data_IF_631271157950
#
_entry.id   IF_631271157950
#
_cell.length_a   1.000
_cell.length_b   1.000
_cell.length_c   1.000
_cell.angle_alpha   90.00
_cell.angle_beta   90.00
_cell.angle_gamma   90.00
#
_symmetry.space_group_name_H-M   'P 1'
#
loop_
_entity.id
_entity.type
_entity.pdbx_description
1 polymer ?
#
# COMPACT_ATOMS: atom_id res chain seq x y z
N UNK A 1 -5.91 -11.20 -12.78
CA UNK A 1 -6.69 -10.39 -12.70
C UNK A 1 -6.30 -9.28 -11.95
N UNK A 2 -6.78 -8.16 -12.00
CA UNK A 2 -7.01 -6.80 -11.32
C UNK A 2 -7.65 -6.58 -9.70
N UNK A 3 -7.22 -6.01 -9.16
CA UNK A 3 -7.84 -5.74 -7.76
C UNK A 3 -7.28 -4.06 -6.77
N UNK A 4 -8.23 -3.34 -7.03
CA UNK A 4 -7.53 -2.80 -5.69
C UNK A 4 -7.41 -2.65 -4.56
N UNK A 5 -6.88 -2.01 -4.17
CA UNK A 5 -6.55 -2.33 -2.56
C UNK A 5 -6.32 -1.29 -1.72
N UNK A 6 -6.77 -0.86 -0.56
CA UNK A 6 -6.90 0.65 0.27
C UNK A 6 -5.86 -0.05 1.79
N UNK A 7 -4.55 0.04 1.74
CA UNK A 7 -4.24 0.25 2.93
C UNK A 7 -4.13 1.00 3.79
N UNK A 8 -4.80 1.43 4.95
CA UNK A 8 -4.49 2.32 6.12
C UNK A 8 -3.54 2.25 7.36
N UNK A 9 -2.95 3.25 7.11
CA UNK A 9 -1.79 3.12 8.63
C UNK A 9 -2.66 2.65 9.81
N UNK A 10 -2.13 2.01 10.96
CA UNK A 10 -2.52 1.77 11.95
C UNK A 10 -3.29 3.50 12.91
N UNK A 11 -4.00 3.55 13.38
CA UNK A 11 -4.84 4.38 14.14
C UNK A 11 -4.66 5.73 13.01
N UNK A 12 -4.51 5.36 11.48
CA UNK A 12 -5.27 6.56 10.74
C UNK A 12 -4.02 7.37 11.16
N UNK A 13 -2.88 7.20 11.81
CA UNK A 13 -1.71 8.09 11.65
C UNK A 13 -1.29 8.43 10.09
N UNK A 14 -0.95 10.09 10.22
CA UNK A 14 -0.69 11.32 9.50
C UNK A 14 0.57 10.95 9.23
N UNK A 15 1.19 9.51 8.54
CA UNK A 15 2.41 8.96 8.38
C UNK A 15 3.29 9.57 7.32
N UNK A 16 1.86 9.89 6.13
CA UNK A 16 2.64 9.84 4.65
C UNK A 16 2.62 11.77 4.61
N UNK A 17 2.39 12.65 5.31
CA UNK A 17 3.06 14.34 5.37
C UNK A 17 4.01 14.52 5.38
N UNK A 18 5.12 13.80 4.82
CA UNK A 18 6.31 13.86 4.13
C UNK A 18 6.66 13.32 2.93
N UNK A 19 7.03 14.61 1.90
CA UNK A 19 7.71 13.85 0.66
C UNK A 19 8.08 12.42 0.74
N UNK A 20 9.69 12.10 1.25
CA UNK A 20 10.39 11.42 1.66
C UNK A 20 9.96 9.96 1.95
N UNK A 21 8.50 10.22 3.19
CA UNK A 21 8.15 9.14 3.56
C UNK A 21 6.99 8.47 2.64
N UNK A 22 6.61 9.36 1.82
CA UNK A 22 5.74 9.41 0.52
C UNK A 22 6.98 8.57 -0.51
N UNK A 23 7.75 9.16 -0.57
CA UNK A 23 8.79 8.89 -1.94
C UNK A 23 9.00 7.13 -1.71
N UNK A 24 9.20 7.16 -0.02
CA UNK A 24 9.91 5.33 0.26
C UNK A 24 9.09 4.06 0.07
N UNK A 25 7.57 4.86 0.77
CA UNK A 25 6.44 3.70 0.55
C UNK A 25 6.00 3.29 -0.70
N UNK A 26 5.79 4.31 -1.53
CA UNK A 26 5.78 4.05 -2.88
C UNK A 26 6.97 3.10 -3.66
N UNK A 27 8.29 3.48 -3.03
CA UNK A 27 9.30 2.70 -3.87
C UNK A 27 9.23 0.95 -3.47
N UNK A 28 9.19 1.00 -2.26
CA UNK A 28 8.95 -0.49 -1.40
C UNK A 28 8.08 -1.12 -1.85
N UNK A 29 7.09 -0.80 -1.95
CA UNK A 29 5.87 -1.18 -2.32
C UNK A 29 5.64 -2.10 -3.95
N UNK A 30 6.27 -0.74 -4.54
CA UNK A 30 7.24 -1.61 -6.06
C UNK A 30 8.15 -2.63 -6.37
N UNK A 31 9.04 -2.69 -4.94
CA UNK A 31 10.09 -2.98 -5.24
C UNK A 31 9.48 -4.67 -4.66
N UNK A 32 8.60 -4.73 -3.80
CA UNK A 32 8.11 -6.14 -3.58
C UNK A 32 7.09 -6.49 -4.41
N UNK A 33 6.40 -5.65 -5.09
CA UNK A 33 5.33 -6.46 -6.32
C UNK A 33 5.93 -6.55 -7.25
N UNK A 34 6.99 -6.20 -8.07
CA UNK A 34 8.28 -6.40 -8.73
C UNK A 34 8.69 -7.90 -8.35
N UNK A 35 9.10 -8.05 -7.15
CA UNK A 35 9.60 -9.40 -6.54
C UNK A 35 8.63 -10.69 -6.47
N UNK A 36 7.67 -10.27 -7.04
CA UNK A 36 6.19 -11.57 -6.80
C UNK A 36 5.82 -11.03 -8.19
N UNK A 37 6.28 -10.98 -9.21
CA UNK A 37 5.72 -10.77 -10.46
C UNK A 37 4.40 -9.94 -10.78
N UNK A 38 4.25 -9.13 -9.81
CA UNK A 38 2.87 -7.94 -9.26
C UNK A 38 3.16 -6.70 -10.21
N UNK A 39 2.35 -6.18 -11.15
CA UNK A 39 1.92 -4.89 -12.42
C UNK A 39 1.30 -4.51 -11.03
N UNK A 40 2.26 -3.35 -10.65
CA UNK A 40 1.36 -2.23 -9.80
C UNK A 40 1.06 -1.24 -11.55
N UNK A 41 -0.03 -1.28 -11.51
CA UNK A 41 -1.04 -0.28 -12.21
C UNK A 41 -0.74 1.32 -12.08
N UNK A 42 -1.34 1.36 -10.86
CA UNK A 42 -1.67 2.66 -10.25
C UNK A 42 -1.57 2.96 -8.93
N UNK A 43 -0.53 3.64 -8.20
CA UNK A 43 -0.61 3.93 -6.80
C UNK A 43 -0.38 5.40 -6.36
N UNK A 44 -1.64 5.63 -5.17
CA UNK A 44 -1.51 6.80 -5.45
C UNK A 44 -1.46 7.01 -3.02
N UNK A 45 -1.21 7.80 -2.40
CA UNK A 45 -1.15 7.95 -1.46
C UNK A 45 -1.59 9.48 -0.52
N UNK A 46 -2.94 9.57 0.31
CA UNK A 46 -2.71 10.25 0.94
C UNK A 46 -2.20 10.40 2.73
N UNK A 47 -2.36 10.77 3.60
CA UNK A 47 -1.32 11.34 4.16
C UNK A 47 -1.73 10.50 5.55
N UNK A 48 -2.65 9.64 5.48
CA UNK A 48 -2.87 7.93 6.32
C UNK A 48 -2.82 6.79 5.47
N UNK A 49 -3.33 6.48 4.27
CA UNK A 49 -3.43 5.32 3.68
C UNK A 49 -2.71 5.70 2.05
N UNK A 50 -2.96 4.66 1.62
CA UNK A 50 -1.94 4.24 0.20
C UNK A 50 -3.04 3.14 -0.76
N UNK A 51 -3.55 3.61 -2.22
CA UNK A 51 -4.61 3.36 -2.65
C UNK A 51 -3.31 2.12 -3.87
N UNK A 52 -3.74 0.98 -4.31
CA UNK A 52 -2.93 0.50 -5.04
C UNK A 52 -3.84 -0.58 -5.97
N UNK A 53 -3.86 0.08 -7.48
CA UNK A 53 -4.26 -0.54 -8.30
C UNK A 53 -3.32 -2.00 -9.03
N UNK A 54 -3.62 -3.35 -8.86
CA UNK A 54 -3.06 -4.07 -8.99
C UNK A 54 -2.63 -5.46 -9.64
N UNK A 55 -1.93 -5.70 -10.76
CA UNK A 55 -2.48 -7.00 -11.64
C UNK A 55 -1.64 -8.00 -11.28
N UNK A 56 -2.43 -9.41 -10.92
CA UNK A 56 -1.57 -10.50 -10.63
C UNK A 56 -2.39 -11.86 -11.38
N UNK A 57 -1.32 -12.89 -10.35
CA UNK A 57 -1.89 -14.46 -11.47
C UNK A 57 -3.16 -14.75 -10.36
N UNK A 58 -4.19 -15.33 -11.22
CA UNK A 58 -4.98 -15.73 -10.62
C UNK A 58 -4.99 -16.74 -9.53
N UNK A 59 -3.95 -17.72 -9.49
CA UNK A 59 -3.26 -18.42 -8.39
C UNK A 59 -2.99 -18.29 -7.25
N UNK A 60 -3.18 -16.79 -6.91
CA UNK A 60 -2.20 -15.94 -6.00
C UNK A 60 -3.32 -15.76 -5.39
N UNK A 61 -3.55 -15.77 -4.07
CA UNK A 61 -4.99 -15.31 -2.81
C UNK A 61 -4.83 -14.11 -2.81
N UNK A 62 -5.61 -13.20 -2.80
CA UNK A 62 -5.62 -11.70 -2.37
C UNK A 62 -5.00 -11.47 -0.97
N UNK A 63 -5.32 -11.89 -0.11
CA UNK A 63 -5.12 -12.51 1.66
C UNK A 63 -2.96 -12.59 0.93
N UNK A 64 -3.14 -13.46 0.10
CA UNK A 64 -1.42 -13.47 0.69
C UNK A 64 -0.05 -12.60 -0.22
N UNK A 65 -0.98 -11.28 -1.31
CA UNK A 65 -0.56 -10.69 -1.75
C UNK A 65 -0.68 -9.45 -0.40
N UNK A 66 -1.77 -9.31 0.00
CA UNK A 66 -1.75 -8.17 1.02
C UNK A 66 -0.58 -8.35 2.01
N UNK A 67 -0.89 -9.91 2.38
CA UNK A 67 0.61 -10.24 3.69
C UNK A 67 1.88 -9.63 3.03
N UNK A 68 2.36 -9.88 1.93
CA UNK A 68 3.57 -9.48 1.67
C UNK A 68 4.13 -8.70 1.42
N UNK A 69 2.79 -7.51 0.90
CA UNK A 69 2.87 -5.46 0.44
C UNK A 69 3.20 -5.42 1.98
N UNK A 70 2.06 -5.47 2.85
CA UNK A 70 2.43 -5.17 3.97
C UNK A 70 3.47 -5.26 5.07
N UNK A 71 3.71 -5.97 5.13
CA UNK A 71 5.17 -7.14 5.75
C UNK A 71 6.22 -6.46 5.30
N UNK A 72 6.41 -6.40 4.13
CA UNK A 72 7.71 -5.75 3.90
C UNK A 72 7.66 -4.39 3.53
N UNK A 73 6.77 -3.56 3.16
CA UNK A 73 7.12 -2.03 3.41
C UNK A 73 6.53 -1.33 4.91
N UNK A 74 6.16 -2.46 5.76
CA UNK A 74 6.26 -1.71 7.07
C UNK A 74 8.08 -2.02 7.61
N UNK A 75 8.38 -3.34 7.12
CA UNK A 75 10.12 -3.27 7.52
C UNK A 75 10.30 -2.45 7.31
N UNK A 76 10.44 -2.00 6.06
CA UNK A 76 11.13 -0.69 4.93
C UNK A 76 11.35 0.41 5.50
N UNK A 77 9.85 0.71 5.95
CA UNK A 77 9.62 1.76 6.47
C UNK A 77 10.41 1.87 8.20
N UNK A 78 10.65 1.04 8.63
CA UNK A 78 11.01 0.86 10.45
C UNK A 78 12.91 0.90 9.81
N UNK A 79 13.17 0.14 9.10
CA UNK A 79 14.78 0.60 8.92
C UNK A 79 14.93 1.74 8.62
N UNK A 80 13.97 2.96 7.81
CA UNK A 80 14.87 4.18 7.20
C UNK A 80 14.32 5.22 7.53
N UNK A 81 13.12 4.84 8.92
CA UNK A 81 12.23 6.26 9.38
C UNK A 81 12.17 5.92 10.87
N UNK A 82 12.66 4.89 11.51
CA UNK A 82 12.55 4.56 12.33
C UNK A 82 12.79 5.75 14.10
N UNK A 83 13.68 6.95 13.63
CA UNK A 83 13.52 7.97 14.67
C UNK A 83 11.89 8.90 14.12
N UNK A 84 11.17 8.67 13.27
CA UNK A 84 9.75 9.33 13.04
C UNK A 84 8.63 8.17 13.81
N UNK A 85 8.96 6.68 13.53
CA UNK A 85 8.42 5.73 13.45
C UNK A 85 7.85 4.87 14.84
N UNK A 86 8.94 5.29 15.70
CA UNK A 86 9.09 4.77 17.29
C UNK A 86 8.16 6.26 17.75
N UNK A 87 8.10 7.40 17.61
CA UNK A 87 7.29 8.06 18.28
C UNK A 87 5.86 7.96 18.01
N UNK A 88 5.70 7.68 17.03
CA UNK A 88 4.47 7.33 16.33
C UNK A 88 3.71 6.00 17.00
N UNK A 89 4.77 4.99 17.40
CA UNK A 89 4.00 3.40 17.82
C UNK A 89 5.32 3.14 18.42
N UNK A 90 4.43 3.31 19.71
CA UNK A 90 5.57 3.16 21.39
C UNK A 90 5.77 1.55 21.28
N UNK A 91 4.98 0.60 21.31
CA UNK A 91 4.75 -0.26 21.73
C UNK A 91 5.27 -1.90 20.73
N UNK A 92 5.07 -1.39 19.29
CA UNK A 92 5.12 -2.64 17.86
C UNK A 92 5.28 -1.70 16.96
N UNK A 93 6.16 -2.44 16.18
CA UNK A 93 6.67 -2.11 14.98
C UNK A 93 5.18 -2.22 13.62
N UNK A 94 4.64 -1.73 13.93
CA UNK A 94 3.34 -1.36 13.02
C UNK A 94 3.50 -0.35 12.07
N UNK A 95 2.64 -0.48 10.86
CA UNK A 95 2.47 0.61 10.03
C UNK A 95 1.37 0.47 9.69
N UNK A 96 0.82 -0.29 9.20
CA UNK A 96 -0.85 -0.29 8.47
C UNK A 96 -1.69 -1.29 9.66
N UNK A 97 -2.98 -0.93 9.50
CA UNK A 97 -4.19 -1.32 10.31
C UNK A 97 -4.04 -2.75 10.03
N UNK A 98 -4.95 -3.25 10.72
CA UNK A 98 -5.22 -4.93 10.98
C UNK A 98 -5.74 -5.28 9.59
N UNK A 99 -6.95 -4.66 9.22
CA UNK A 99 -7.94 -4.63 7.84
C UNK A 99 -7.33 -4.33 6.59
N UNK A 100 -7.77 -4.28 5.69
CA UNK A 100 -7.64 -4.17 4.24
C UNK A 100 -9.07 -3.76 3.31
N UNK A 101 -9.22 -2.91 2.36
CA UNK A 101 -9.71 -2.78 1.30
C UNK A 101 -9.50 -3.55 0.20
N UNK A 102 -10.27 -4.16 -0.57
CA UNK A 102 -9.97 -5.16 -1.54
C UNK A 102 -11.42 -5.10 -2.43
N UNK A 103 -10.83 -4.84 -4.01
CA UNK A 103 -11.93 -4.85 -4.60
C UNK A 103 -11.65 -5.21 -5.98
N UNK A 104 -12.29 -5.65 -6.92
CA UNK A 104 -11.78 -7.07 -8.22
C UNK A 104 -12.24 -6.03 -9.14
N UNK A 105 -11.80 -5.38 -10.57
CA UNK A 105 -11.82 -4.70 -11.42
C UNK A 105 -11.88 -5.81 -12.56
N UNK A 106 -13.01 -5.11 -13.10
CA UNK A 106 -13.00 -5.56 -14.96
C UNK A 106 -12.75 -4.34 -16.03
N UNK A 107 -12.97 -4.74 -17.25
CA UNK A 107 -12.80 -3.76 -18.24
C UNK A 107 -13.78 -2.43 -17.93
N UNK A 108 -14.94 -2.25 -17.69
CA UNK A 108 -15.80 -1.44 -17.62
C UNK A 108 -15.16 -0.33 -16.49
N UNK A 109 -15.20 -0.93 -15.18
CA UNK A 109 -14.47 -0.50 -13.97
C UNK A 109 -12.94 0.12 -13.49
N UNK A 110 -12.40 -0.31 -14.41
CA UNK A 110 -10.76 0.31 -14.56
C UNK A 110 -11.02 1.77 -15.17
N UNK A 111 -11.60 2.15 -15.86
CA UNK A 111 -11.19 3.53 -16.57
C UNK A 111 -11.64 4.95 -14.93
N UNK A 112 -12.76 4.37 -14.21
CA UNK A 112 -13.54 4.98 -12.91
C UNK A 112 -12.73 4.64 -11.93
N UNK A 113 -11.88 3.61 -11.67
CA UNK A 113 -10.97 3.77 -10.96
C UNK A 113 -9.98 4.27 -10.94
N UNK A 114 -9.51 4.32 -12.01
CA UNK A 114 -8.23 5.27 -12.44
C UNK A 114 -8.62 6.52 -11.92
N UNK A 115 -9.43 7.50 -12.77
CA UNK A 115 -10.07 8.77 -12.23
C UNK A 115 -10.20 8.92 -10.77
N UNK A 116 -11.09 7.58 -10.30
CA UNK A 116 -10.64 8.02 -8.50
C UNK A 116 -9.67 7.84 -7.59
N UNK A 117 -8.45 7.24 -8.38
CA UNK A 117 -7.47 7.28 -7.65
C UNK A 117 -6.38 8.34 -7.62
N UNK A 118 -6.60 8.77 -9.13
CA UNK A 118 -6.00 9.95 -9.73
C UNK A 118 -6.71 10.93 -8.65
N UNK A 119 -8.18 11.13 -8.51
CA UNK A 119 -8.42 11.96 -7.00
C UNK A 119 -8.09 12.23 -6.08
N UNK A 120 -7.82 11.21 -5.43
CA UNK A 120 -7.36 10.71 -3.70
C UNK A 120 -6.08 10.82 -3.27
N UNK A 121 -5.39 11.04 -4.57
CA UNK A 121 -4.29 11.39 -3.90
C UNK A 121 -3.63 12.40 -3.66
#
# INVERSE_FOLDING_TARGET
MKVHLIFVTKYRKRVFNNEVRVCDVKKFLYAISKKFNYIVIQMETDQDHVHILLEYCPNTSVSDIVKQLKQYSTYQMWKYHEDFLSKQYWKHRKLWSDGYFACSIGQASQNVIEKYIQNQG
#
